data_IF_922356000243
#
_entry.id   IF_922356000243
#
_cell.length_a   1.000
_cell.length_b   1.000
_cell.length_c   1.000
_cell.angle_alpha   90.00
_cell.angle_beta   90.00
_cell.angle_gamma   90.00
#
_symmetry.space_group_name_H-M   'P 1'
#
loop_
_entity.id
_entity.type
_entity.pdbx_description
1 polymer ?
#
# COMPACT_ATOMS: atom_id res chain seq x y z
N UNK A 1 -6.30 -17.70 8.28
CA UNK A 1 -5.13 -16.72 9.50
C UNK A 1 -4.75 -15.74 8.19
N UNK A 2 -3.40 -15.66 7.66
CA UNK A 2 -3.12 -14.28 7.09
C UNK A 2 -3.87 -13.44 6.16
N UNK A 3 -4.39 -14.01 5.56
CA UNK A 3 -4.88 -13.46 4.15
C UNK A 3 -6.48 -13.33 4.90
N UNK A 4 -7.13 -13.85 5.77
CA UNK A 4 -8.62 -13.26 6.59
C UNK A 4 -8.22 -12.17 7.07
N UNK A 5 -6.65 -11.81 8.15
CA UNK A 5 -6.10 -10.81 8.49
C UNK A 5 -6.03 -9.74 7.82
N UNK A 6 -5.47 -9.93 6.49
CA UNK A 6 -5.42 -8.87 5.46
C UNK A 6 -6.72 -8.02 5.08
N UNK A 7 -7.49 -9.57 4.60
CA UNK A 7 -8.86 -8.87 4.07
C UNK A 7 -9.72 -7.97 5.24
N UNK A 8 -9.65 -8.47 6.23
CA UNK A 8 -10.43 -7.81 7.43
C UNK A 8 -9.81 -6.38 7.99
N UNK A 9 -8.41 -6.51 7.31
CA UNK A 9 -7.74 -4.91 7.65
C UNK A 9 -7.64 -3.89 6.34
N UNK A 10 -7.78 -4.67 5.33
CA UNK A 10 -8.05 -3.71 3.88
C UNK A 10 -9.21 -3.94 3.31
N UNK A 11 -10.13 -4.72 3.10
CA UNK A 11 -11.27 -4.86 2.32
C UNK A 11 -12.49 -4.39 2.61
N UNK A 12 -12.19 -4.76 4.56
CA UNK A 12 -13.25 -4.14 5.29
C UNK A 12 -13.33 -3.09 5.34
N UNK A 13 -12.39 -1.91 5.58
CA UNK A 13 -12.83 -0.82 5.12
C UNK A 13 -12.85 -0.09 4.11
N UNK A 14 -12.41 -0.88 2.81
CA UNK A 14 -12.85 0.03 1.62
C UNK A 14 -14.56 -0.63 1.22
N UNK A 15 -14.81 -1.50 1.75
CA UNK A 15 -16.16 -1.85 1.45
C UNK A 15 -17.02 -1.08 2.54
N UNK A 16 -17.12 -1.00 3.64
CA UNK A 16 -17.51 -0.23 4.80
C UNK A 16 -17.14 0.66 5.66
N UNK A 17 -16.82 1.66 4.97
CA UNK A 17 -16.24 3.31 5.28
C UNK A 17 -17.18 3.75 6.61
N UNK A 18 -18.50 3.17 6.21
CA UNK A 18 -19.91 4.20 7.35
C UNK A 18 -19.54 3.45 8.90
N UNK A 19 -19.03 2.08 9.00
CA UNK A 19 -18.62 1.76 10.03
C UNK A 19 -17.58 1.92 10.75
N UNK A 20 -16.32 2.55 10.26
CA UNK A 20 -15.29 3.35 10.82
C UNK A 20 -15.32 4.56 10.95
N UNK A 21 -15.91 5.28 10.01
CA UNK A 21 -16.53 6.58 10.08
C UNK A 21 -17.27 7.26 11.59
N UNK A 22 -17.69 6.31 12.29
CA UNK A 22 -18.59 6.48 13.39
C UNK A 22 -18.32 6.00 14.80
N UNK A 23 -17.35 4.76 14.64
CA UNK A 23 -16.79 4.47 15.59
C UNK A 23 -15.18 4.85 16.20
N UNK A 24 -15.00 5.52 17.41
CA UNK A 24 -14.36 6.05 17.66
C UNK A 24 -13.12 4.33 17.82
N UNK A 25 -13.29 3.88 18.32
CA UNK A 25 -12.83 2.46 19.19
C UNK A 25 -12.19 1.66 17.40
N UNK A 26 -12.63 1.87 16.39
CA UNK A 26 -12.28 0.96 15.29
C UNK A 26 -11.26 2.16 14.12
N UNK A 27 -10.18 1.78 14.39
CA UNK A 27 -9.60 2.39 13.94
C UNK A 27 -8.83 1.82 12.52
N UNK A 28 -9.76 2.54 11.21
CA UNK A 28 -8.52 2.14 9.72
C UNK A 28 -7.23 1.63 9.33
N UNK A 29 -6.87 0.49 9.77
CA UNK A 29 -5.08 0.36 9.25
C UNK A 29 -4.81 1.02 8.29
N UNK A 30 -3.90 2.05 8.55
CA UNK A 30 -3.76 2.90 7.79
C UNK A 30 -2.39 1.92 6.55
N UNK A 31 -2.24 0.86 6.39
CA UNK A 31 -1.53 0.37 6.04
C UNK A 31 -1.22 -1.16 6.52
N UNK A 32 -0.46 -2.28 5.43
CA UNK A 32 -0.23 -3.34 5.69
C UNK A 32 1.65 -3.67 5.44
N UNK A 33 1.91 -4.72 6.28
CA UNK A 33 3.42 -4.61 5.76
C UNK A 33 3.02 -6.22 5.83
N UNK A 34 3.93 -6.45 4.25
CA UNK A 34 3.84 -8.35 3.92
C UNK A 34 5.44 -8.48 3.89
N UNK A 35 5.80 -8.94 4.99
CA UNK A 35 6.70 -9.69 5.14
C UNK A 35 7.21 -11.46 4.70
N UNK A 36 8.10 -11.65 4.69
CA UNK A 36 8.86 -12.96 4.27
C UNK A 36 10.12 -13.33 3.36
N UNK A 37 10.57 -14.51 3.16
CA UNK A 37 11.48 -14.88 1.93
C UNK A 37 10.79 -14.66 0.48
N UNK A 38 12.08 -14.55 -0.52
CA UNK A 38 11.90 -14.04 -2.09
C UNK A 38 10.88 -15.24 -2.31
N UNK A 39 10.11 -15.15 -3.61
CA UNK A 39 9.34 -16.17 -4.17
C UNK A 39 7.75 -16.14 -3.43
N UNK A 40 7.59 -16.14 -1.99
CA UNK A 40 6.34 -16.35 -1.53
C UNK A 40 5.07 -15.51 -2.01
N UNK A 41 5.27 -14.91 -3.10
CA UNK A 41 4.24 -14.67 -4.08
C UNK A 41 3.55 -13.14 -3.40
N UNK A 42 3.89 -12.52 -2.34
CA UNK A 42 3.60 -11.13 -1.75
C UNK A 42 3.05 -10.00 -2.63
N UNK A 43 4.01 -9.94 -3.80
CA UNK A 43 3.17 -9.03 -4.65
C UNK A 43 2.38 -9.44 -5.61
N UNK A 44 2.12 -10.66 -5.62
CA UNK A 44 0.86 -11.14 -6.11
C UNK A 44 -0.73 -11.58 -5.45
N UNK A 45 -0.11 -11.62 -3.78
CA UNK A 45 -1.23 -11.35 -3.05
C UNK A 45 -1.44 -10.41 -3.31
N UNK A 46 -0.94 -9.49 -3.00
CA UNK A 46 -1.08 -7.74 -3.08
C UNK A 46 -2.27 -7.30 -3.98
N UNK A 47 -1.54 -7.91 -5.30
CA UNK A 47 -2.81 -7.41 -6.67
C UNK A 47 -3.97 -8.36 -6.71
N UNK A 48 -4.20 -9.57 -5.88
CA UNK A 48 -5.23 -10.16 -5.99
C UNK A 48 -5.83 -9.53 -4.34
N UNK A 49 -6.22 -9.02 -3.72
CA UNK A 49 -6.90 -8.35 -2.51
C UNK A 49 -6.83 -7.21 -3.17
N UNK A 50 -6.26 -6.23 -3.68
CA UNK A 50 -6.71 -4.79 -4.17
C UNK A 50 -7.78 -5.33 -6.15
N UNK A 51 -7.56 -6.20 -6.65
CA UNK A 51 -8.81 -7.21 -7.57
C UNK A 51 -10.03 -7.16 -6.57
N UNK A 52 -10.06 -7.74 -5.73
CA UNK A 52 -10.87 -8.32 -4.67
C UNK A 52 -11.86 -7.02 -4.12
N UNK A 53 -11.10 -6.16 -3.43
CA UNK A 53 -11.54 -4.44 -2.89
C UNK A 53 -11.89 -3.90 -3.90
N UNK A 54 -12.07 -4.23 -5.21
CA UNK A 54 -12.72 -3.02 -6.36
C UNK A 54 -11.93 -1.87 -6.68
N UNK A 55 -10.43 -2.04 -5.87
CA UNK A 55 -9.27 -0.24 -5.86
C UNK A 55 -8.53 -0.80 -6.80
N UNK A 56 -8.12 0.73 -7.18
CA UNK A 56 -6.80 0.61 -7.98
C UNK A 56 -5.82 0.56 -7.38
N UNK A 57 -4.85 -0.38 -8.25
CA UNK A 57 -3.26 -0.97 -7.67
C UNK A 57 -2.21 -0.11 -8.38
N UNK A 58 -1.28 0.61 -7.30
CA UNK A 58 -0.39 1.34 -8.09
C UNK A 58 0.82 0.44 -7.53
N UNK A 59 1.57 0.11 -8.28
CA UNK A 59 2.94 -0.31 -7.82
C UNK A 59 4.18 0.67 -7.47
N UNK A 60 4.64 0.90 -7.26
CA UNK A 60 5.54 1.87 -6.80
C UNK A 60 7.10 0.84 -6.26
N UNK A 61 8.04 0.89 -7.56
CA UNK A 61 9.31 0.53 -6.96
C UNK A 61 10.28 1.51 -6.54
N UNK A 62 10.80 1.46 -5.47
CA UNK A 62 11.62 2.28 -3.97
C UNK A 62 13.35 2.22 -5.14
N UNK A 63 13.76 1.34 -5.90
CA UNK A 63 14.44 1.16 -7.31
C UNK A 63 14.38 2.56 -8.18
N UNK A 64 13.31 2.71 -8.36
CA UNK A 64 12.88 3.41 -9.36
C UNK A 64 12.83 5.26 -8.88
N UNK A 65 13.06 5.06 -7.91
CA UNK A 65 12.74 6.34 -6.87
C UNK A 65 14.30 7.09 -6.31
N UNK A 66 15.22 5.94 -6.27
CA UNK A 66 16.59 6.08 -6.13
C UNK A 66 17.38 6.38 -7.03
N UNK A 67 17.40 6.05 -8.34
CA UNK A 67 18.21 5.96 -9.38
C UNK A 67 17.90 8.01 -9.69
N UNK A 68 16.96 8.07 -9.93
CA UNK A 68 16.64 9.84 -10.29
C UNK A 68 17.23 10.65 -8.88
N UNK A 69 17.86 10.64 -7.87
CA UNK A 69 17.81 11.31 -6.81
C UNK A 69 18.67 12.61 -7.15
N UNK A 70 18.31 13.60 -7.29
CA UNK A 70 19.13 14.93 -6.78
C UNK A 70 17.62 16.21 -7.17
N UNK A 71 16.66 16.29 -6.60
CA UNK A 71 15.59 16.73 -6.78
C UNK A 71 14.35 17.01 -7.80
N UNK A 72 14.15 16.08 -8.58
CA UNK A 72 12.58 15.91 -9.30
C UNK A 72 11.42 14.64 -8.47
N UNK A 73 12.24 13.61 -7.41
CA UNK A 73 11.90 12.42 -6.92
C UNK A 73 10.75 13.07 -5.80
N UNK A 74 10.70 13.80 -5.56
CA UNK A 74 9.77 14.18 -4.84
C UNK A 74 8.86 14.95 -4.98
N UNK A 75 8.63 15.41 -6.04
CA UNK A 75 7.11 16.05 -6.92
C UNK A 75 6.70 14.52 -7.58
N UNK A 76 7.44 13.58 -7.55
CA UNK A 76 6.57 12.63 -8.72
C UNK A 76 6.30 11.74 -7.57
N UNK A 77 6.87 11.52 -6.42
CA UNK A 77 6.11 11.08 -5.55
C UNK A 77 4.78 11.71 -4.61
N UNK A 78 4.86 12.97 -4.47
CA UNK A 78 3.88 13.69 -4.07
C UNK A 78 2.71 13.76 -5.02
N UNK A 79 3.14 13.60 -6.76
CA UNK A 79 1.97 13.15 -7.72
C UNK A 79 1.19 12.04 -7.91
N UNK A 80 2.27 10.87 -7.20
CA UNK A 80 1.62 9.42 -7.27
C UNK A 80 0.40 9.85 -5.91
N UNK A 81 0.86 9.99 -4.78
CA UNK A 81 -0.33 10.02 -3.74
C UNK A 81 -1.10 10.63 -4.09
N UNK A 82 -0.99 12.00 -4.86
CA UNK A 82 -2.16 13.08 -5.08
C UNK A 82 -3.24 12.20 -5.93
N UNK A 83 -2.55 11.34 -6.97
CA UNK A 83 -3.43 10.50 -8.39
C UNK A 83 -4.04 9.61 -7.51
N UNK A 84 -3.37 8.93 -6.65
CA UNK A 84 -4.06 8.08 -5.82
C UNK A 84 -5.56 8.31 -4.85
N UNK A 85 -5.51 9.75 -4.43
CA UNK A 85 -6.11 10.20 -3.62
C UNK A 85 -7.47 10.52 -4.72
N UNK A 86 -7.08 10.64 -5.93
CA UNK A 86 -8.22 11.12 -6.94
C UNK A 86 -8.76 10.15 -7.46
N UNK A 87 -8.09 8.75 -7.70
CA UNK A 87 -8.54 7.52 -8.21
C UNK A 87 -9.26 6.84 -6.95
N UNK A 88 -9.25 7.11 -5.70
CA UNK A 88 -9.80 6.45 -4.42
C UNK A 88 -11.14 5.81 -5.20
N UNK A 89 -11.35 4.09 -4.90
CA UNK A 89 -10.41 3.39 -3.82
C UNK A 89 -9.12 2.95 -4.37
N UNK A 90 -7.63 3.27 -3.95
CA UNK A 90 -6.53 2.76 -4.53
C UNK A 90 -5.61 2.35 -3.68
N UNK A 91 -4.77 1.05 -3.61
CA UNK A 91 -3.84 1.06 -3.12
C UNK A 91 -2.62 0.76 -3.38
N UNK A 92 -1.39 1.43 -3.03
CA UNK A 92 -0.29 1.33 -2.98
C UNK A 92 0.22 0.98 -2.26
N UNK A 93 1.31 -0.27 -3.12
CA UNK A 93 2.04 -0.96 -2.97
C UNK A 93 3.63 -1.01 -3.37
N UNK A 94 4.23 -1.20 -2.03
CA UNK A 94 5.74 -0.85 -2.12
C UNK A 94 6.67 -1.95 -1.88
N UNK A 95 6.80 -2.04 -3.63
CA UNK A 95 8.05 -2.99 -3.39
C UNK A 95 9.74 -3.20 -2.90
N UNK A 96 10.01 -3.99 -2.19
CA UNK A 96 11.58 -3.97 -2.09
C UNK A 96 11.49 -2.89 -1.15
N UNK A 97 10.86 -2.45 0.02
CA UNK A 97 11.05 -1.22 1.03
C UNK A 97 12.33 -1.64 1.55
N UNK A 98 12.68 -2.75 2.23
CA UNK A 98 14.21 -3.13 2.65
C UNK A 98 15.02 -2.77 2.20
N UNK A 99 15.36 -2.08 0.78
CA UNK A 99 16.56 -1.69 0.03
C UNK A 99 16.41 0.05 0.67
N UNK A 100 15.16 0.52 0.89
CA UNK A 100 15.33 1.60 1.61
C UNK A 100 15.26 1.96 2.95
N UNK A 101 15.35 0.53 3.72
CA UNK A 101 15.43 0.69 4.89
C UNK A 101 17.18 0.45 5.86
N UNK A 102 17.86 1.16 4.87
CA UNK A 102 19.03 1.61 5.26
C UNK A 102 19.02 2.35 6.61
N UNK A 103 19.27 1.95 7.53
CA UNK A 103 19.83 2.70 8.75
C UNK A 103 20.60 4.16 8.69
N UNK A 104 19.99 5.11 8.83
CA UNK A 104 21.32 6.23 8.86
C UNK A 104 22.38 5.83 9.73
N UNK A 105 23.04 6.06 8.93
CA UNK A 105 24.73 5.93 10.12
C UNK A 105 24.84 7.66 10.32
#
# INVERSE_FOLDING_TARGET
>A
DIIDNVRQTVIYPLQHPELFSQSKLLTTPKGVLLYGPPGCGKTMLAKAIAREAGANFINLQVTSLLDKWYGESQKRTAAIFSLAKKLQPTIIFIDEIDSFMRTRQ
#
